data_IF_049194115931
#
_entry.id   IF_049194115931
#
_cell.length_a   1.000
_cell.length_b   1.000
_cell.length_c   1.000
_cell.angle_alpha   90.00
_cell.angle_beta   90.00
_cell.angle_gamma   90.00
#
_symmetry.space_group_name_H-M   'P 1'
#
loop_
_entity.id
_entity.type
_entity.pdbx_description
1 polymer ?
#
# COMPACT_ATOMS: atom_id res chain seq x y z
N UNK A 1 12.44 -6.95 -13.57
CA UNK A 1 13.61 -6.32 -13.62
C UNK A 1 14.05 -5.88 -11.83
N UNK A 2 14.87 -6.74 -11.17
CA UNK A 2 15.13 -5.98 -9.77
C UNK A 2 16.11 -5.03 -9.85
N UNK A 3 15.86 -3.57 -9.63
CA UNK A 3 17.09 -2.30 -9.28
C UNK A 3 17.57 -2.78 -7.69
N UNK A 4 18.46 -3.26 -8.00
CA UNK A 4 19.12 -3.29 -6.63
C UNK A 4 19.42 -1.89 -6.14
N UNK A 5 19.17 -1.24 -4.83
CA UNK A 5 19.75 -0.33 -4.28
C UNK A 5 20.60 -0.81 -3.52
N UNK A 6 21.95 0.19 -3.20
CA UNK A 6 23.14 0.35 -2.96
C UNK A 6 23.44 -0.82 -1.42
N UNK A 7 21.66 -0.78 -0.64
CA UNK A 7 21.78 -1.33 0.50
C UNK A 7 21.24 -2.16 0.55
N UNK A 8 20.93 -3.25 -0.37
CA UNK A 8 20.50 -4.49 -0.30
C UNK A 8 18.75 -4.63 -0.04
N UNK A 9 18.29 -3.36 -0.45
CA UNK A 9 16.52 -3.14 -0.71
C UNK A 9 16.72 -3.82 -2.12
N UNK A 10 15.43 -4.78 -2.12
CA UNK A 10 14.97 -5.26 -3.73
C UNK A 10 13.97 -4.34 -3.75
N UNK A 11 13.72 -3.61 -4.75
CA UNK A 11 12.65 -3.00 -5.09
C UNK A 11 11.75 -4.02 -5.75
N UNK A 12 10.52 -4.04 -5.46
CA UNK A 12 9.63 -4.97 -5.93
C UNK A 12 8.16 -4.64 -6.46
N UNK A 13 8.12 -2.98 -6.44
CA UNK A 13 7.28 -2.62 -7.14
C UNK A 13 7.35 -0.75 -7.27
N UNK A 14 6.96 -0.07 -8.10
CA UNK A 14 6.86 1.23 -8.56
C UNK A 14 6.03 1.64 -8.89
N UNK A 15 5.70 3.03 -8.73
CA UNK A 15 4.82 4.01 -9.04
C UNK A 15 4.60 5.20 -9.72
N UNK A 16 4.03 5.43 -10.63
CA UNK A 16 4.17 7.24 -11.02
C UNK A 16 2.90 8.05 -10.57
N UNK A 17 3.29 8.95 -10.89
CA UNK A 17 2.09 9.70 -10.26
C UNK A 17 2.22 11.14 -11.34
N UNK A 18 0.76 12.02 -11.50
CA UNK A 18 1.19 13.15 -12.35
C UNK A 18 0.62 14.43 -11.59
N UNK A 19 0.33 14.24 -9.72
CA UNK A 19 -0.07 15.49 -8.81
C UNK A 19 1.44 16.23 -9.10
N UNK A 20 1.07 17.48 -9.53
CA UNK A 20 2.73 18.62 -9.37
C UNK A 20 3.80 18.32 -10.68
N UNK A 21 3.32 17.37 -11.49
CA UNK A 21 4.53 16.69 -12.17
C UNK A 21 4.09 15.19 -12.69
N UNK A 22 5.41 14.59 -13.50
CA UNK A 22 5.78 13.24 -13.05
C UNK A 22 6.52 12.65 -12.02
N UNK A 23 5.96 12.17 -11.12
CA UNK A 23 6.98 11.59 -9.93
C UNK A 23 7.34 10.28 -10.26
N UNK A 24 8.12 9.52 -9.48
CA UNK A 24 7.91 8.26 -9.57
C UNK A 24 8.61 8.18 -8.43
N UNK A 25 8.01 6.99 -7.72
CA UNK A 25 8.09 6.29 -6.40
C UNK A 25 8.28 4.93 -6.55
N UNK A 26 8.86 4.03 -5.43
CA UNK A 26 9.39 3.19 -5.17
C UNK A 26 9.08 2.17 -4.06
N UNK A 27 8.73 1.13 -3.80
CA UNK A 27 8.58 0.05 -2.95
C UNK A 27 9.12 -0.97 -2.57
N UNK A 28 9.36 -1.60 -1.87
CA UNK A 28 10.23 -2.76 -1.23
C UNK A 28 9.87 -3.71 -1.03
N UNK A 29 10.61 -4.89 -0.18
CA UNK A 29 10.42 -6.18 0.30
C UNK A 29 10.37 -5.67 1.51
N UNK A 30 9.10 -5.95 2.73
CA UNK A 30 8.82 -5.74 3.83
C UNK A 30 10.35 -6.73 4.79
N UNK A 31 10.91 -5.59 5.10
CA UNK A 31 12.14 -6.54 6.08
C UNK A 31 11.98 -5.68 7.61
N UNK A 32 11.72 -6.58 9.03
CA UNK A 32 11.73 -5.53 10.09
C UNK A 32 12.88 -5.06 10.39
N UNK A 33 12.38 -3.77 10.69
CA UNK A 33 13.89 -2.48 11.39
C UNK A 33 14.07 -3.39 12.85
N UNK A 34 15.47 -3.70 13.05
CA UNK A 34 15.83 -4.02 14.31
C UNK A 34 15.53 -2.95 15.68
N UNK A 35 15.36 -1.85 15.17
CA UNK A 35 14.75 -0.80 16.23
C UNK A 35 13.35 -1.05 16.30
N UNK A 36 13.12 -0.98 17.51
CA UNK A 36 11.52 -0.84 18.09
C UNK A 36 11.29 0.99 18.47
N UNK A 37 10.11 0.71 17.43
CA UNK A 37 9.73 2.79 17.60
C UNK A 37 9.11 2.83 18.55
N UNK A 38 8.72 4.24 19.27
CA UNK A 38 8.33 4.52 20.03
C UNK A 38 6.35 4.00 19.70
N UNK A 39 5.55 3.90 18.48
CA UNK A 39 4.05 3.57 18.71
C UNK A 39 4.66 1.99 18.50
N UNK A 40 5.34 1.32 18.30
CA UNK A 40 5.26 -0.48 18.80
C UNK A 40 5.73 -0.98 20.03
N UNK A 41 6.46 0.00 20.57
CA UNK A 41 6.70 0.19 22.24
C UNK A 41 5.74 0.20 22.99
N UNK A 42 4.58 1.39 22.60
CA UNK A 42 3.58 1.54 22.84
C UNK A 42 2.35 0.05 23.08
N UNK A 43 2.22 0.05 21.59
CA UNK A 43 1.21 -1.01 20.86
C UNK A 43 2.06 -2.47 22.17
N UNK A 44 3.27 -2.95 21.93
CA UNK A 44 3.51 -3.88 22.92
C UNK A 44 3.39 -4.02 24.21
N UNK A 45 3.46 -2.93 24.94
CA UNK A 45 3.00 -2.69 25.90
C UNK A 45 1.76 -2.55 26.66
N UNK A 46 0.76 -1.78 25.01
CA UNK A 46 -1.05 -2.09 25.65
C UNK A 46 -1.34 -3.51 25.62
N UNK A 47 -0.80 -4.35 24.19
CA UNK A 47 -1.21 -5.14 23.85
C UNK A 47 -0.58 -6.84 23.99
N UNK A 48 0.90 -6.60 24.32
CA UNK A 48 1.61 -7.95 24.12
C UNK A 48 2.08 -8.13 22.93
N UNK A 49 1.32 -8.01 21.88
CA UNK A 49 1.62 -8.57 20.45
C UNK A 49 3.11 -8.21 20.19
N UNK A 50 3.83 -8.87 19.82
CA UNK A 50 5.58 -8.16 19.52
C UNK A 50 5.25 -7.81 17.98
N UNK A 51 5.34 -6.68 17.83
CA UNK A 51 5.28 -6.30 16.48
C UNK A 51 6.15 -5.60 15.97
N UNK A 52 6.62 -5.24 14.53
CA UNK A 52 7.95 -4.44 14.22
C UNK A 52 7.22 -3.25 12.85
N UNK A 53 7.37 -2.06 12.84
CA UNK A 53 7.18 -1.42 11.28
C UNK A 53 8.58 -2.04 10.02
N UNK A 54 7.89 -1.96 9.16
CA UNK A 54 9.01 -2.36 8.15
C UNK A 54 10.14 -1.10 8.13
N UNK A 55 11.34 -1.88 7.75
CA UNK A 55 12.49 -0.62 7.72
C UNK A 55 12.50 0.40 6.35
N UNK A 56 11.96 0.07 5.18
CA UNK A 56 11.72 1.04 4.42
C UNK A 56 10.25 1.29 3.72
N UNK A 57 9.65 1.78 3.00
CA UNK A 57 8.46 1.87 2.08
C UNK A 57 8.15 0.64 1.56
N UNK A 58 7.03 0.01 1.37
CA UNK A 58 6.98 -1.93 1.40
C UNK A 58 5.72 -1.68 0.71
N UNK A 59 5.34 -2.98 0.44
CA UNK A 59 3.74 -3.04 -0.31
C UNK A 59 3.74 -4.83 0.37
N UNK A 60 2.38 -5.02 0.66
CA UNK A 60 1.89 -6.08 1.03
C UNK A 60 0.43 -6.67 0.89
N UNK A 61 0.39 -8.24 0.77
CA UNK A 61 -0.83 -8.95 0.55
C UNK A 61 -1.89 -9.34 1.63
N UNK A 62 -3.01 -8.98 1.93
CA UNK A 62 -3.82 -10.31 2.88
C UNK A 62 -4.94 -10.43 2.39
N UNK A 63 -5.25 -11.64 2.89
CA UNK A 63 -6.32 -12.64 2.21
C UNK A 63 -6.91 -13.08 3.18
N UNK A 64 -8.69 -13.14 3.22
CA UNK A 64 -9.80 -13.49 3.92
C UNK A 64 -9.79 -13.95 5.53
N UNK A 65 -10.51 -13.19 5.87
CA UNK A 65 -11.01 -13.55 7.13
C UNK A 65 -10.24 -14.10 8.36
N UNK A 66 -9.15 -13.12 9.31
CA UNK A 66 -8.87 -13.95 10.54
C UNK A 66 -8.65 -15.07 11.53
N UNK A 67 -8.22 -16.19 10.60
CA UNK A 67 -8.18 -17.36 10.65
C UNK A 67 -6.70 -18.17 10.41
N UNK A 68 -5.49 -17.97 11.14
CA UNK A 68 -4.26 -18.48 11.47
C UNK A 68 -4.51 -19.93 10.71
N UNK A 69 -5.64 -20.71 10.62
CA UNK A 69 -5.97 -22.28 9.92
C UNK A 69 -5.97 -21.54 8.84
N UNK A 70 -6.32 -20.83 8.22
CA UNK A 70 -6.54 -21.18 6.30
C UNK A 70 -5.46 -21.89 5.70
N UNK A 71 -5.77 -22.96 5.25
CA UNK A 71 -5.11 -23.62 4.36
C UNK A 71 -4.64 -23.03 3.66
N UNK A 72 -3.37 -22.86 2.97
CA UNK A 72 -2.17 -22.57 2.33
C UNK A 72 -3.09 -22.61 0.84
N UNK A 73 -4.08 -24.11 0.50
CA UNK A 73 -4.54 -24.36 -0.56
C UNK A 73 -6.18 -23.68 -0.46
N UNK A 74 -6.56 -22.86 0.38
CA UNK A 74 -7.57 -22.48 -0.39
C UNK A 74 -7.69 -20.88 -0.76
N UNK A 75 -8.38 -21.36 -1.33
CA UNK A 75 -8.35 -19.85 -2.94
C UNK A 75 -9.21 -18.48 -1.62
N UNK A 76 -8.40 -17.07 -2.05
CA UNK A 76 -9.30 -16.46 -1.12
C UNK A 76 -10.49 -15.93 -1.45
N UNK A 77 -11.22 -15.54 -0.45
CA UNK A 77 -12.00 -15.00 -0.76
C UNK A 77 -12.55 -13.00 -0.83
N UNK A 78 -11.47 -12.80 0.08
CA UNK A 78 -10.67 -11.32 -0.22
C UNK A 78 -9.02 -10.83 -0.48
N UNK A 79 -9.04 -10.37 -1.02
CA UNK A 79 -7.73 -9.66 -1.01
C UNK A 79 -7.47 -7.89 -0.69
N UNK A 80 -6.31 -7.89 -0.21
CA UNK A 80 -6.08 -6.63 0.72
C UNK A 80 -5.18 -6.41 0.18
N UNK A 81 -4.76 -5.24 -0.43
CA UNK A 81 -3.12 -5.18 -1.01
C UNK A 81 -3.16 -3.57 -0.51
N UNK A 82 -2.07 -3.26 0.12
CA UNK A 82 -1.31 -2.42 1.15
C UNK A 82 -0.02 -1.79 0.63
N UNK A 83 -0.14 -0.92 0.39
CA UNK A 83 1.58 0.02 0.19
C UNK A 83 1.83 1.27 0.32
N UNK A 84 2.92 1.40 0.91
CA UNK A 84 3.98 2.95 0.84
C UNK A 84 4.90 2.54 -0.11
N UNK A 85 4.48 3.75 -0.96
CA UNK A 85 6.01 4.16 -1.57
C UNK A 85 6.27 5.59 -1.60
N UNK A 86 8.02 5.44 -1.41
CA UNK A 86 8.81 6.57 -1.74
C UNK A 86 9.73 6.89 -2.29
N UNK A 87 10.38 7.55 -2.30
CA UNK A 87 11.22 8.32 -3.22
C UNK A 87 12.75 7.75 -3.42
N UNK A 88 12.90 7.32 -2.02
CA UNK A 88 14.53 6.40 -1.80
C UNK A 88 14.06 5.42 -0.57
N UNK A 89 14.75 4.25 -0.65
CA UNK A 89 14.72 3.59 0.37
C UNK A 89 14.74 4.63 1.77
N UNK A 90 14.13 4.14 2.85
CA UNK A 90 14.82 5.73 3.89
C UNK A 90 14.35 4.57 5.31
N UNK A 91 14.61 4.62 6.45
CA UNK A 91 14.58 4.22 7.35
C UNK A 91 14.16 4.95 8.46
N UNK A 92 12.69 4.59 8.71
CA UNK A 92 11.95 5.54 9.83
C UNK A 92 12.87 5.78 11.13
N UNK A 93 13.00 6.72 12.05
CA UNK A 93 13.39 7.31 13.28
C UNK A 93 12.38 6.45 13.88
N UNK A 94 13.23 6.38 15.10
CA UNK A 94 12.73 5.84 16.05
C UNK A 94 11.18 6.71 17.08
N UNK A 95 11.64 7.86 16.60
CA UNK A 95 10.76 8.94 17.02
C UNK A 95 9.72 9.11 16.37
N UNK A 96 8.25 9.02 17.00
CA UNK A 96 7.49 9.73 15.95
C UNK A 96 7.24 11.36 15.46
N UNK A 97 7.77 11.82 16.35
CA UNK A 97 7.94 13.42 16.12
C UNK A 97 9.16 13.40 15.06
N UNK A 98 9.93 12.78 15.12
CA UNK A 98 10.94 12.99 13.78
C UNK A 98 10.20 12.39 12.55
N UNK A 99 9.66 11.22 12.97
CA UNK A 99 9.05 9.74 11.53
C UNK A 99 8.25 11.59 11.12
N UNK A 100 7.08 11.66 11.99
CA UNK A 100 6.42 12.99 11.33
C UNK A 100 6.73 13.92 10.28
N UNK A 101 7.89 15.15 11.09
CA UNK A 101 8.85 15.79 10.39
C UNK A 101 8.95 15.09 9.15
N UNK A 102 9.83 14.12 9.18
CA UNK A 102 10.69 13.56 8.12
C UNK A 102 9.18 13.07 6.79
N UNK A 103 8.41 12.71 6.97
CA UNK A 103 7.05 12.23 6.44
C UNK A 103 6.58 13.47 5.59
N UNK A 104 6.57 15.19 6.40
CA UNK A 104 5.76 15.63 5.57
C UNK A 104 6.70 16.49 4.41
N UNK A 105 8.29 16.16 4.48
CA UNK A 105 9.20 16.86 3.82
C UNK A 105 9.53 15.55 2.27
N UNK A 106 8.63 14.73 2.46
CA UNK A 106 9.04 13.71 1.25
C UNK A 106 8.09 13.42 0.52
N UNK A 107 8.27 13.03 -0.87
CA UNK A 107 7.32 12.36 -1.59
C UNK A 107 6.75 11.10 -1.43
N UNK A 108 5.68 10.88 -1.35
CA UNK A 108 5.42 9.89 -0.54
C UNK A 108 3.66 9.25 -1.18
N UNK A 109 3.55 8.02 -1.73
CA UNK A 109 2.41 7.11 -2.12
C UNK A 109 1.40 6.49 -0.93
N UNK A 110 0.75 6.15 -0.47
CA UNK A 110 -0.03 5.01 0.39
C UNK A 110 -1.05 4.68 -0.55
N UNK A 111 -1.13 3.64 -0.75
CA UNK A 111 -2.38 3.06 -1.28
C UNK A 111 -2.79 2.17 -0.68
N UNK A 112 -3.87 1.60 -0.93
CA UNK A 112 -5.29 0.57 0.26
C UNK A 112 -5.81 -0.26 -0.98
N UNK A 113 -6.13 -1.09 -1.60
CA UNK A 113 -7.03 -1.57 -2.64
C UNK A 113 -7.81 -2.88 -1.85
N UNK A 114 -9.47 -3.18 -1.83
CA UNK A 114 -9.79 -4.65 -1.26
C UNK A 114 -10.62 -5.25 -2.62
N UNK A 115 -10.28 -6.24 -2.71
CA UNK A 115 -11.01 -7.28 -3.76
C UNK A 115 -12.51 -8.44 -3.39
N UNK A 116 -13.69 -8.50 -3.15
CA UNK A 116 -13.81 -9.42 -3.44
C UNK A 116 -13.64 -10.49 -4.41
N UNK A 117 -13.42 -11.87 -3.70
CA UNK A 117 -13.26 -12.79 -4.85
C UNK A 117 -14.01 -13.75 -4.47
N UNK A 118 -15.23 -13.63 -4.78
CA UNK A 118 -16.32 -14.53 -5.35
C UNK A 118 -16.62 -14.66 -6.83
N UNK A 119 -16.33 -16.03 -7.18
CA UNK A 119 -16.00 -16.69 -8.69
C UNK A 119 -15.38 -16.42 -9.57
N UNK A 120 -15.51 -15.93 -10.43
CA UNK A 120 -14.30 -16.21 -11.99
C UNK A 120 -13.70 -14.49 -11.75
N UNK A 121 -14.37 -13.59 -11.74
CA UNK A 121 -14.43 -11.89 -11.77
C UNK A 121 -13.94 -11.05 -10.24
N UNK A 122 -13.20 -10.57 -9.79
CA UNK A 122 -12.51 -10.06 -9.05
C UNK A 122 -13.79 -8.28 -8.74
N UNK A 123 -14.25 -8.57 -7.63
CA UNK A 123 -15.21 -7.29 -7.55
C UNK A 123 -13.80 -6.10 -6.73
N UNK A 124 -13.72 -5.13 -7.61
CA UNK A 124 -13.07 -3.91 -6.37
C UNK A 124 -14.01 -3.56 -5.35
N UNK A 125 -14.00 -3.75 -4.52
CA UNK A 125 -14.89 -3.18 -2.71
C UNK A 125 -14.37 -1.83 -2.03
N UNK A 126 -12.96 -1.48 -2.40
CA UNK A 126 -12.44 -0.53 -1.94
C UNK A 126 -11.13 -0.20 -2.37
N UNK A 127 -10.85 1.38 -2.73
CA UNK A 127 -9.41 1.87 -3.42
C UNK A 127 -9.13 3.17 -2.02
N UNK A 128 -8.27 3.41 -2.32
CA UNK A 128 -7.97 4.43 -1.13
C UNK A 128 -6.25 4.92 -2.00
N UNK A 129 -6.16 5.81 -2.53
CA UNK A 129 -4.92 7.04 -2.49
C UNK A 129 -4.84 8.47 -1.74
N UNK A 130 -3.65 8.43 -1.09
CA UNK A 130 -3.25 9.52 -0.31
C UNK A 130 -1.93 9.67 -0.97
N UNK A 131 -1.77 11.33 -1.30
CA UNK A 131 -0.38 11.64 -2.04
C UNK A 131 0.04 12.48 -1.21
N UNK A 132 1.40 12.64 -1.01
CA UNK A 132 1.70 14.07 -0.27
C UNK A 132 3.24 14.51 -1.56
N UNK A 133 2.87 15.07 -1.83
CA UNK A 133 4.12 15.96 -3.17
C UNK A 133 4.73 17.25 -2.46
N UNK A 134 5.67 17.83 -3.22
CA UNK A 134 6.20 18.71 -2.45
C UNK A 134 6.45 19.13 -1.22
N UNK A 135 7.33 18.57 -0.26
CA UNK A 135 7.55 18.99 0.78
C UNK A 135 6.28 19.51 1.79
N UNK A 136 5.10 18.61 1.93
CA UNK A 136 3.77 18.63 2.25
C UNK A 136 2.83 19.54 2.17
N UNK A 137 3.16 20.57 0.71
CA UNK A 137 2.47 21.77 0.40
C UNK A 137 1.23 20.89 -0.88
N UNK A 138 1.29 19.97 -1.08
CA UNK A 138 0.30 19.28 -1.74
C UNK A 138 -0.02 18.13 -1.25
N UNK A 139 -1.48 17.92 -1.13
CA UNK A 139 -1.78 16.92 -0.39
C UNK A 139 -2.93 16.20 -1.65
N UNK A 140 -3.08 15.27 -1.59
CA UNK A 140 -4.21 14.75 -2.58
C UNK A 140 -5.03 12.93 -1.78
N UNK A 141 -6.06 13.60 -1.73
CA UNK A 141 -6.62 11.78 -1.39
C UNK A 141 -7.79 12.05 -2.46
N UNK A 142 -8.00 10.11 -2.59
CA UNK A 142 -8.82 9.74 -3.48
C UNK A 142 -9.31 8.62 -2.75
N UNK A 143 -10.47 8.54 -1.97
CA UNK A 143 -11.27 7.49 -0.88
C UNK A 143 -12.82 6.91 -1.64
N UNK A 144 -12.34 5.27 -1.76
CA UNK A 144 -13.58 5.45 -2.76
C UNK A 144 -13.93 3.87 -1.75
N UNK A 145 -15.24 3.61 -1.70
CA UNK A 145 -15.82 2.49 -1.17
C UNK A 145 -17.29 2.05 -2.03
N UNK A 146 -17.11 0.65 -1.94
CA UNK A 146 -18.69 -0.73 -2.74
C UNK A 146 -18.66 0.59 -4.03
N UNK A 147 -19.91 0.78 -4.22
CA UNK A 147 -20.51 1.15 -5.83
C UNK A 147 -19.18 2.72 -6.43
N UNK A 148 -18.73 3.45 -5.00
CA UNK A 148 -17.79 4.25 -5.73
C UNK A 148 -16.69 4.00 -6.51
N UNK A 149 -15.98 2.91 -5.68
CA UNK A 149 -14.95 2.20 -6.08
C UNK A 149 -15.22 1.67 -7.22
N UNK A 150 -16.24 0.99 -7.47
CA UNK A 150 -16.54 0.46 -9.50
C UNK A 150 -16.72 1.81 -10.29
N UNK A 151 -17.25 2.13 -9.87
CA UNK A 151 -17.29 3.51 -10.87
C UNK A 151 -15.77 4.53 -11.06
N UNK A 152 -14.56 3.96 -10.70
CA UNK A 152 -13.35 4.21 -11.02
C UNK A 152 -12.86 3.79 -12.62
N UNK A 153 -12.42 4.70 -13.29
CA UNK A 153 -12.07 4.48 -14.57
C UNK A 153 -10.07 3.73 -14.23
N UNK A 154 -10.39 2.86 -14.04
CA UNK A 154 -9.46 1.92 -13.71
C UNK A 154 -9.02 1.16 -14.57
N UNK A 155 -7.57 0.98 -15.16
CA UNK A 155 -7.32 0.37 -16.66
C UNK A 155 -6.49 -0.89 -15.70
N UNK A 156 -6.74 -2.12 -15.70
CA UNK A 156 -6.13 -3.25 -15.25
C UNK A 156 -5.40 -3.61 -16.47
N UNK A 157 -4.22 -3.33 -16.83
CA UNK A 157 -3.33 -4.16 -17.46
C UNK A 157 -3.16 -5.64 -16.93
N UNK A 158 -2.76 -6.14 -15.91
CA UNK A 158 -2.66 -7.27 -15.40
C UNK A 158 -2.94 -7.36 -13.92
N UNK A 159 -4.14 -8.10 -13.61
CA UNK A 159 -4.32 -8.24 -11.78
C UNK A 159 -4.06 -9.89 -11.61
N UNK A 160 -3.27 -10.34 -11.42
CA UNK A 160 -2.85 -11.89 -11.29
C UNK A 160 -3.07 -12.44 -9.91
N UNK A 161 -4.56 -12.27 -9.79
CA UNK A 161 -5.25 -13.12 -7.84
C UNK A 161 -4.28 -13.98 -7.39
N UNK A 162 -4.11 -14.41 -5.91
CA UNK A 162 -3.71 -15.41 -6.40
C UNK A 162 -3.91 -16.80 -5.74
N UNK A 163 -3.79 -17.83 -6.20
CA UNK A 163 -4.67 -19.39 -6.12
C UNK A 163 -4.78 -19.92 -4.43
N UNK A 164 -3.26 -19.60 -3.99
CA UNK A 164 -3.26 -20.14 -2.91
C UNK A 164 -2.51 -18.84 -1.95
N UNK A 165 -2.76 -19.15 -0.68
CA UNK A 165 -2.40 -18.00 0.66
C UNK A 165 -0.96 -17.76 0.68
N UNK A 166 0.16 -18.52 -0.18
CA UNK A 166 1.77 -18.03 -0.13
C UNK A 166 1.65 -17.56 -1.40
N UNK A 167 0.65 -17.39 -2.22
CA UNK A 167 1.41 -16.53 -3.76
C UNK A 167 1.81 -15.25 -3.63
N UNK A 168 2.30 -14.56 -4.49
CA UNK A 168 2.12 -13.16 -4.75
C UNK A 168 1.16 -12.93 -5.77
N UNK A 169 0.48 -11.57 -5.28
CA UNK A 169 -0.38 -10.49 -6.14
C UNK A 169 0.87 -10.26 -7.65
N UNK A 170 0.61 -10.29 -8.33
CA UNK A 170 1.34 -9.13 -9.40
C UNK A 170 0.34 -8.60 -10.33
N UNK A 171 1.00 -7.21 -9.94
CA UNK A 171 -0.17 -5.99 -10.63
C UNK A 171 0.57 -5.02 -12.02
N UNK A 172 -0.58 -4.34 -12.78
CA UNK A 172 -0.46 -3.50 -13.45
C UNK A 172 -1.54 -2.18 -13.12
N UNK A 173 -1.54 -1.59 -13.00
CA UNK A 173 -2.58 -1.01 -12.88
C UNK A 173 -2.50 0.72 -13.12
N UNK A 174 -3.39 0.92 -14.11
CA UNK A 174 -3.70 2.67 -14.46
C UNK A 174 -5.23 3.42 -13.92
N UNK A 175 -4.78 3.81 -13.33
CA UNK A 175 -6.18 4.75 -12.84
C UNK A 175 -6.03 6.27 -12.47
N UNK A 176 -7.52 6.49 -13.18
CA UNK A 176 -7.63 8.26 -13.08
C UNK A 176 -8.30 8.59 -12.19
N UNK A 177 -7.89 9.07 -10.95
CA UNK A 177 -9.32 9.35 -9.95
C UNK A 177 -9.14 10.39 -9.35
N UNK A 178 -10.79 10.89 -9.20
CA UNK A 178 -11.30 12.57 -8.76
C UNK A 178 -10.48 12.39 -6.90
N UNK A 179 -10.57 13.81 -6.88
CA UNK A 179 -10.02 13.93 -5.51
C UNK A 179 -11.36 13.63 -4.85
N UNK A 180 -11.57 12.72 -3.64
CA UNK A 180 -12.08 12.83 -2.74
C UNK A 180 -11.54 12.26 -1.07
N UNK A 181 -12.12 13.24 0.08
CA UNK A 181 -10.86 13.13 1.40
C UNK A 181 -11.39 11.86 2.17
N UNK A 182 -13.00 11.92 1.97
CA UNK A 182 -13.27 10.44 2.82
C UNK A 182 -14.67 9.94 1.72
N UNK A 183 -14.46 8.39 2.21
CA UNK A 183 -15.81 7.96 1.52
C UNK A 183 -16.75 8.37 1.37
N UNK A 184 -17.30 9.00 2.06
CA UNK A 184 -19.09 9.29 1.85
C UNK A 184 -18.94 11.11 1.25
N UNK A 185 -17.69 11.65 1.15
CA UNK A 185 -17.89 13.03 0.68
C UNK A 185 -17.90 13.00 -1.12
N UNK A 186 -18.22 14.00 -1.65
CA UNK A 186 -18.52 14.26 -2.79
C UNK A 186 -17.06 14.74 -3.36
N UNK A 187 -17.01 13.89 -4.95
CA UNK A 187 -15.89 14.16 -5.79
C UNK A 187 -15.97 15.77 -5.95
N UNK A 188 -14.44 16.36 -6.23
CA UNK A 188 -13.92 17.25 -6.09
C UNK A 188 -13.58 17.01 -8.01
N UNK A 189 -13.19 18.43 -8.54
CA UNK A 189 -12.82 18.46 -9.85
C UNK A 189 -11.39 18.25 -10.55
N UNK A 190 -10.54 17.83 -9.18
CA UNK A 190 -9.12 17.67 -9.22
C UNK A 190 -8.94 16.20 -9.74
N UNK A 191 -8.28 15.59 -10.48
CA UNK A 191 -8.15 14.53 -10.90
C UNK A 191 -6.20 14.42 -10.64
N UNK A 192 -5.94 12.85 -10.58
CA UNK A 192 -4.92 12.68 -10.47
C UNK A 192 -4.26 11.10 -11.14
N UNK A 193 -3.79 10.75 -12.13
CA UNK A 193 -3.64 9.73 -13.00
C UNK A 193 -2.37 8.90 -11.13
N UNK A 194 -2.52 7.98 -11.55
CA UNK A 194 -1.82 6.91 -10.84
C UNK A 194 -1.27 5.77 -11.99
N UNK A 195 0.29 5.20 -11.79
CA UNK A 195 0.56 3.78 -12.40
C UNK A 195 1.07 3.01 -11.37
N UNK A 196 0.91 1.66 -11.30
CA UNK A 196 1.46 0.60 -10.49
C UNK A 196 1.80 -0.18 -11.01
N UNK A 197 2.85 -0.82 -10.86
CA UNK A 197 3.36 -2.08 -11.35
C UNK A 197 4.10 -2.74 -10.30
N UNK A 198 4.07 -3.78 -10.06
CA UNK A 198 4.61 -4.63 -9.47
C UNK A 198 4.42 -6.04 -8.75
N UNK A 199 5.29 -6.67 -7.64
CA UNK A 199 4.52 -8.01 -6.77
C UNK A 199 4.21 -7.37 -5.49
N UNK A 200 3.61 -8.37 -4.90
CA UNK A 200 3.26 -8.29 -3.32
C UNK A 200 3.16 -9.65 -3.04
N UNK A 201 4.01 -9.56 -1.79
CA UNK A 201 3.82 -11.37 -1.20
C UNK A 201 2.29 -10.94 -0.15
N UNK A 202 2.27 -12.18 0.61
CA UNK A 202 1.76 -12.12 1.97
C UNK A 202 2.29 -11.41 2.74
N UNK A 203 1.39 -10.63 3.81
CA UNK A 203 1.84 -9.78 4.72
C UNK A 203 2.55 -10.73 6.28
N UNK A 204 3.77 -10.10 5.92
CA UNK A 204 4.16 -11.04 6.94
C UNK A 204 4.19 -10.76 8.82
N UNK A 205 3.73 -12.20 9.37
CA UNK A 205 3.21 -12.21 10.70
C UNK A 205 3.12 -11.32 11.74
N UNK A 206 4.35 -10.59 11.78
CA UNK A 206 5.68 -9.39 12.18
C UNK A 206 4.63 -7.94 12.29
N UNK A 207 4.27 -7.92 11.08
CA UNK A 207 3.35 -6.47 10.77
C UNK A 207 2.37 -6.62 11.69
N UNK A 208 2.12 -5.51 12.40
CA UNK A 208 0.75 -5.05 12.74
C UNK A 208 0.03 -4.71 11.51
N UNK A 209 -1.43 -4.43 11.68
CA UNK A 209 -2.32 -3.38 11.08
C UNK A 209 -3.81 -3.32 12.56
#
# INVERSE_FOLDING_TARGET
MSLASGDGHVCIASCTHDLGGETRLFSYAPVADTRIHQGEAMAIKAFGIPVRSPLTPYISVWRSEFSPRMDAHTPPKKVYLNAIFGDDPWHPPASLVEHAELRQRRDELIFAAVWAVDGADPVLERFAVEIRADGGHTHFRSMHDDENARMLDIAWGSLHLPAHGADNVSFNLRAVMPERYNFREDVRDRRVEVNLTGSAGPIPGWINY
#
